data_IF_577327352057
#
_entry.id   IF_577327352057
#
_cell.length_a   1.000
_cell.length_b   1.000
_cell.length_c   1.000
_cell.angle_alpha   90.00
_cell.angle_beta   90.00
_cell.angle_gamma   90.00
#
_symmetry.space_group_name_H-M   'P 1'
#
loop_
_entity.id
_entity.type
_entity.pdbx_description
1 polymer ?
#
# COMPACT_ATOMS: atom_id res chain seq x y z
N UNK A 1 -19.99 2.71 -24.51
CA UNK A 1 -19.37 2.63 -23.11
C UNK A 1 -19.66 4.00 -22.49
N UNK A 2 -20.50 3.80 -22.08
CA UNK A 2 -21.54 5.68 -21.16
C UNK A 2 -20.27 5.71 -20.07
N UNK A 3 -19.50 6.56 -20.14
CA UNK A 3 -18.79 7.19 -19.40
C UNK A 3 -19.65 8.13 -18.64
N UNK A 4 -20.54 7.39 -17.49
CA UNK A 4 -21.13 8.64 -16.55
C UNK A 4 -20.26 8.47 -15.79
N UNK A 5 -19.27 9.84 -15.79
CA UNK A 5 -18.37 10.40 -14.71
C UNK A 5 -18.99 10.75 -13.34
N UNK A 6 -18.72 9.76 -12.85
CA UNK A 6 -18.53 10.16 -11.15
C UNK A 6 -17.90 11.57 -10.88
N UNK A 7 -18.60 12.40 -10.11
CA UNK A 7 -18.04 13.52 -9.34
C UNK A 7 -17.28 13.18 -8.18
N UNK A 8 -16.36 12.75 -8.34
CA UNK A 8 -15.79 12.72 -6.79
C UNK A 8 -15.59 13.28 -6.17
N UNK A 9 -15.33 14.97 -6.11
CA UNK A 9 -15.59 16.02 -5.46
C UNK A 9 -17.19 16.17 -4.79
N UNK A 10 -17.97 15.73 -4.67
CA UNK A 10 -19.08 15.49 -4.23
C UNK A 10 -19.55 14.75 -3.01
N UNK A 11 -18.42 13.70 -3.27
CA UNK A 11 -18.51 12.60 -2.19
C UNK A 11 -17.78 13.04 -0.59
N UNK A 12 -18.11 12.69 0.74
CA UNK A 12 -17.62 12.70 2.03
C UNK A 12 -16.36 12.21 1.89
N UNK A 13 -14.88 12.45 2.47
CA UNK A 13 -13.45 12.06 3.11
C UNK A 13 -14.41 10.19 3.54
N UNK A 14 -15.06 10.06 3.70
CA UNK A 14 -15.62 8.86 3.65
C UNK A 14 -16.03 7.76 2.83
N UNK A 15 -16.67 8.56 2.32
CA UNK A 15 -17.50 7.74 0.50
C UNK A 15 -16.06 7.70 -0.23
N UNK A 16 -15.28 8.69 -0.52
CA UNK A 16 -14.18 8.86 -1.16
C UNK A 16 -12.56 7.58 -0.47
N UNK A 17 -13.06 7.45 0.33
CA UNK A 17 -12.08 6.02 1.28
C UNK A 17 -12.58 4.79 0.60
N UNK A 18 -13.87 4.55 0.72
CA UNK A 18 -14.68 3.83 0.65
C UNK A 18 -14.87 3.26 -1.29
N UNK A 19 -14.63 4.19 -1.81
CA UNK A 19 -14.75 3.94 -3.17
C UNK A 19 -13.02 4.00 -3.55
N UNK A 20 -12.20 4.22 -2.57
CA UNK A 20 -10.90 3.80 -3.15
C UNK A 20 -10.61 2.44 -2.90
N UNK A 21 -11.44 1.73 -1.90
CA UNK A 21 -11.20 0.77 -1.44
C UNK A 21 -11.93 -0.20 -2.54
N UNK A 22 -13.20 -0.06 -2.84
CA UNK A 22 -13.80 -0.84 -3.71
C UNK A 22 -13.43 -1.16 -5.10
N UNK A 23 -12.74 -0.01 -5.54
CA UNK A 23 -12.24 -0.22 -6.77
C UNK A 23 -10.58 -0.97 -6.57
N UNK A 24 -9.84 -0.65 -5.78
CA UNK A 24 -8.64 -1.64 -5.37
C UNK A 24 -9.45 -2.93 -5.34
N UNK A 25 -10.19 -3.57 -4.48
CA UNK A 25 -10.64 -4.79 -3.99
C UNK A 25 -11.43 -5.37 -5.56
N UNK A 26 -12.22 -4.60 -6.73
CA UNK A 26 -12.00 -4.87 -8.10
C UNK A 26 -10.78 -5.47 -8.77
N UNK A 27 -9.88 -4.27 -9.07
CA UNK A 27 -8.96 -4.77 -9.25
C UNK A 27 -7.76 -6.00 -8.67
N UNK A 28 -8.00 -6.30 -7.26
CA UNK A 28 -7.57 -7.05 -7.18
C UNK A 28 -8.03 -8.64 -7.68
N UNK A 29 -9.40 -8.50 -7.38
CA UNK A 29 -10.02 -9.50 -8.07
C UNK A 29 -10.05 -10.11 -9.33
N UNK A 30 -9.58 -9.06 -10.08
CA UNK A 30 -9.38 -9.15 -11.41
C UNK A 30 -8.13 -9.47 -11.71
N UNK A 31 -7.15 -9.05 -11.48
CA UNK A 31 -5.34 -9.08 -10.93
C UNK A 31 -4.94 -10.84 -10.99
N UNK A 32 -6.02 -11.55 -10.29
CA UNK A 32 -5.44 -12.86 -9.80
C UNK A 32 -4.13 -13.01 -8.85
N UNK A 33 -3.50 -14.52 -9.00
CA UNK A 33 -2.76 -15.03 -7.75
C UNK A 33 -1.96 -14.22 -8.16
N UNK A 34 -0.73 -13.10 -7.79
CA UNK A 34 0.16 -13.02 -8.09
C UNK A 34 1.73 -13.54 -6.71
N UNK A 35 2.49 -14.46 -6.86
CA UNK A 35 2.78 -15.57 -6.06
C UNK A 35 4.04 -14.89 -5.69
N UNK A 36 3.84 -14.80 -4.76
CA UNK A 36 5.60 -14.69 -4.33
C UNK A 36 6.80 -15.88 -4.12
N UNK A 37 7.71 -15.39 -4.81
CA UNK A 37 8.39 -16.42 -4.72
C UNK A 37 9.24 -16.86 -3.12
N UNK A 38 9.71 -18.06 -3.01
CA UNK A 38 10.07 -18.66 -1.39
C UNK A 38 10.91 -17.93 -0.95
N UNK A 39 11.93 -16.90 -1.54
CA UNK A 39 12.91 -15.93 -1.08
C UNK A 39 11.94 -14.68 -0.77
N UNK A 40 11.14 -14.24 -1.66
CA UNK A 40 10.47 -13.12 -0.84
C UNK A 40 9.41 -13.52 0.38
N UNK A 41 8.83 -14.79 0.28
CA UNK A 41 8.07 -15.13 1.58
C UNK A 41 8.70 -15.18 2.57
N UNK A 42 10.13 -16.29 2.58
CA UNK A 42 11.01 -16.21 3.91
C UNK A 42 11.84 -15.13 4.66
N UNK A 43 11.94 -13.82 3.48
CA UNK A 43 12.04 -12.61 4.26
C UNK A 43 11.23 -11.93 4.99
N UNK A 44 9.73 -11.71 4.25
CA UNK A 44 8.70 -11.45 5.31
C UNK A 44 8.17 -12.24 6.08
N UNK A 45 8.18 -13.33 6.56
CA UNK A 45 8.32 -14.15 7.64
C UNK A 45 9.25 -13.76 8.49
N UNK A 46 10.65 -13.46 8.35
CA UNK A 46 12.23 -12.80 8.67
C UNK A 46 12.05 -11.61 9.49
N UNK A 47 10.36 -10.56 9.09
CA UNK A 47 10.80 -9.24 9.36
C UNK A 47 9.58 -9.73 10.46
N UNK A 48 8.45 -10.07 9.92
CA UNK A 48 7.58 -10.51 11.06
C UNK A 48 7.72 -10.77 12.68
N UNK A 49 8.72 -12.08 12.07
CA UNK A 49 9.17 -12.43 14.00
C UNK A 49 10.15 -11.49 14.55
N UNK A 50 11.01 -10.97 13.31
CA UNK A 50 12.05 -9.33 13.99
C UNK A 50 10.78 -9.39 14.84
N UNK A 51 10.14 -8.26 14.27
CA UNK A 51 9.21 -7.61 14.69
C UNK A 51 8.56 -7.67 15.61
N UNK A 52 8.16 -8.92 16.15
CA UNK A 52 7.65 -9.24 17.19
C UNK A 52 8.32 -9.93 18.25
N UNK A 53 9.39 -10.30 18.16
CA UNK A 53 11.14 -10.31 19.15
C UNK A 53 11.17 -8.91 19.72
N UNK A 54 10.91 -7.59 18.94
CA UNK A 54 11.48 -6.24 19.03
C UNK A 54 10.47 -5.36 18.29
N UNK A 55 9.29 -4.90 19.07
CA UNK A 55 8.68 -3.80 18.52
C UNK A 55 8.98 -2.90 18.49
N UNK A 56 10.11 -2.05 18.97
CA UNK A 56 11.07 -1.01 19.09
C UNK A 56 12.04 -0.60 17.46
N UNK A 57 12.07 -1.95 16.59
CA UNK A 57 12.66 -1.73 15.84
C UNK A 57 12.28 -1.10 14.57
N UNK A 58 10.87 -0.79 14.40
CA UNK A 58 10.06 0.05 13.79
C UNK A 58 10.40 1.70 13.67
N UNK A 59 10.71 1.93 12.49
CA UNK A 59 10.54 3.67 12.17
C UNK A 59 8.85 3.66 12.06
N UNK A 60 8.97 5.50 12.70
CA UNK A 60 7.30 5.76 12.54
C UNK A 60 7.63 6.16 11.06
N UNK A 61 6.18 6.18 10.38
CA UNK A 61 5.95 6.43 9.25
C UNK A 61 6.45 7.36 8.44
N UNK A 62 6.07 8.43 9.12
CA UNK A 62 7.03 10.15 9.22
C UNK A 62 8.89 10.01 8.54
N UNK A 63 9.30 9.21 9.19
CA UNK A 63 10.69 8.82 9.01
C UNK A 63 10.82 8.09 8.24
N UNK A 64 10.37 7.25 7.75
CA UNK A 64 9.97 6.15 6.69
C UNK A 64 9.71 7.23 5.39
N UNK A 65 8.89 7.73 5.45
CA UNK A 65 8.60 8.71 4.71
C UNK A 65 9.57 9.63 3.54
N UNK A 66 9.84 10.38 4.80
CA UNK A 66 11.04 11.33 4.72
C UNK A 66 11.90 10.91 4.22
N UNK A 67 12.57 9.46 4.70
CA UNK A 67 13.46 8.84 3.74
C UNK A 67 13.37 8.38 2.80
N UNK A 68 12.22 8.08 2.23
CA UNK A 68 11.56 7.01 0.47
C UNK A 68 11.92 8.76 -0.25
N UNK A 69 11.18 10.20 -0.04
CA UNK A 69 11.51 11.28 -0.15
C UNK A 69 12.93 11.59 -0.75
N UNK A 70 13.29 11.61 0.18
CA UNK A 70 14.74 11.83 -0.55
C UNK A 70 16.02 11.09 -0.95
N UNK A 71 15.29 9.41 -1.23
CA UNK A 71 15.72 8.98 -2.30
C UNK A 71 15.39 9.23 -3.54
N UNK A 72 14.01 9.24 -4.16
CA UNK A 72 13.70 9.95 -5.11
C UNK A 72 14.27 11.22 -5.40
N UNK A 73 13.83 11.97 -4.50
CA UNK A 73 14.82 13.48 -5.16
C UNK A 73 16.16 13.51 -5.33
N UNK A 74 16.54 12.95 -5.07
CA UNK A 74 18.24 12.34 -5.39
C UNK A 74 18.69 11.67 -6.34
N UNK A 75 17.93 11.32 -7.39
CA UNK A 75 17.94 10.86 -8.54
C UNK A 75 17.91 11.89 -9.65
N UNK A 76 18.20 12.98 -9.35
CA UNK A 76 18.47 13.79 -10.72
C UNK A 76 19.67 14.53 -10.56
#
# INVERSE_FOLDING_TARGET
>A
MQTTGLDIGKLSIAERIQLAEDLWDSVAAETGDLPLSEAQVAELDRRCDDLERDPGTGAPWEVVRARIEKRLTKSE
#
